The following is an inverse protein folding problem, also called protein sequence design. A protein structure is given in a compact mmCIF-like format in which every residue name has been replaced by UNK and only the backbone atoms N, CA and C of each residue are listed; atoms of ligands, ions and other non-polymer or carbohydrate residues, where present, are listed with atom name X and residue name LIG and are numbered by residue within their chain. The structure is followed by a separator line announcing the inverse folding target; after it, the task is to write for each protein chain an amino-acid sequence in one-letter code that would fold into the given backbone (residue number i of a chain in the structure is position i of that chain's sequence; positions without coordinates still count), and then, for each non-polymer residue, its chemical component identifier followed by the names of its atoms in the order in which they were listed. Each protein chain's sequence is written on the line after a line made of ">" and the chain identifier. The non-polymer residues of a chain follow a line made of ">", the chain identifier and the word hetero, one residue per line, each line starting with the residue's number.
data_IF_543074663315
#
_entry.id   IF_543074663315
#
_cell.length_a   1.000
_cell.length_b   1.000
_cell.length_c   1.000
_cell.angle_alpha   90.00
_cell.angle_beta   90.00
_cell.angle_gamma   90.00
#
_symmetry.space_group_name_H-M   'P 1'
#
loop_
_entity.id
_entity.type
_entity.pdbx_description
1 polymer ?
#
# COMPACT_ATOMS: atom_id res chain seq x y z
N UNK A 1 2.36 -5.62 -1.20
CA UNK A 1 2.26 -4.55 -2.00
C UNK A 1 1.12 -5.47 -2.90
N UNK A 2 0.14 -4.28 -2.98
CA UNK A 2 -1.31 -4.57 -3.41
C UNK A 2 -2.21 -3.56 -4.45
N UNK A 3 -2.38 -4.34 -5.70
CA UNK A 3 -2.84 -3.34 -6.44
C UNK A 3 -4.45 -2.85 -5.98
N UNK A 4 -4.63 -1.19 -6.01
CA UNK A 4 -6.25 -0.77 -5.44
C UNK A 4 -7.27 -1.61 -6.35
N UNK A 5 -6.88 -1.74 -7.95
CA UNK A 5 -8.03 -1.84 -8.98
C UNK A 5 -7.75 -2.91 -10.06
N UNK A 6 -8.10 -3.93 -9.96
CA UNK A 6 -7.59 -4.94 -10.48
C UNK A 6 -8.91 -5.08 -11.49
N UNK A 7 -8.97 -3.78 -12.65
CA UNK A 7 -10.27 -4.18 -13.78
C UNK A 7 -11.26 -3.92 -12.92
N UNK A 8 -11.42 -3.58 -12.38
CA UNK A 8 -12.85 -2.98 -11.85
C UNK A 8 -12.98 -4.05 -10.30
N UNK A 9 -12.45 -4.89 -9.84
CA UNK A 9 -12.31 -5.59 -8.52
C UNK A 9 -11.37 -4.58 -7.54
N UNK A 10 -12.12 -4.43 -7.06
CA UNK A 10 -11.23 -3.34 -5.68
C UNK A 10 -10.65 -3.85 -4.41
N UNK A 11 -10.00 -3.89 -4.34
CA UNK A 11 -8.81 -4.45 -3.38
C UNK A 11 -9.46 -4.19 -1.79
N UNK A 12 -10.48 -3.13 -1.44
CA UNK A 12 -10.35 -2.39 -0.67
C UNK A 12 -10.38 -3.11 1.02
N UNK A 13 -11.29 -4.22 0.72
CA UNK A 13 -11.75 -5.17 1.57
C UNK A 13 -10.80 -6.07 2.18
N UNK A 14 -10.01 -6.28 1.31
CA UNK A 14 -8.45 -7.39 1.27
C UNK A 14 -7.25 -6.35 1.95
N UNK A 15 -7.44 -5.18 1.69
CA UNK A 15 -6.34 -4.35 2.44
C UNK A 15 -6.95 -4.36 3.87
N UNK A 16 -7.90 -4.17 4.42
CA UNK A 16 -8.67 -4.01 5.74
C UNK A 16 -8.31 -5.34 6.13
N UNK A 17 -8.57 -6.33 5.69
CA UNK A 17 -8.36 -7.70 6.98
C UNK A 17 -7.30 -7.75 6.52
N UNK A 18 -6.15 -7.49 5.80
CA UNK A 18 -4.79 -7.76 6.49
C UNK A 18 -4.00 -6.97 7.10
N UNK A 19 -4.66 -5.39 6.98
CA UNK A 19 -4.51 -4.65 8.27
C UNK A 19 -4.48 -4.84 9.36
N UNK A 20 -6.31 -5.52 9.57
CA UNK A 20 -6.74 -6.14 10.50
C UNK A 20 -5.96 -7.52 11.52
N UNK A 21 -4.83 -8.26 10.51
CA UNK A 21 -4.49 -9.05 10.73
C UNK A 21 -3.01 -8.85 11.15
N UNK A 22 -2.70 -7.44 11.16
CA UNK A 22 -1.45 -6.94 11.43
C UNK A 22 -0.62 -7.30 10.23
N UNK A 23 -0.67 -7.70 9.80
CA UNK A 23 -0.06 -7.50 8.07
C UNK A 23 0.44 -5.93 7.62
N UNK A 24 1.61 -5.57 7.59
CA UNK A 24 2.13 -4.14 6.87
C UNK A 24 2.00 -4.31 5.40
N UNK A 25 1.27 -3.59 4.75
CA UNK A 25 0.80 -3.29 3.23
C UNK A 25 1.38 -2.10 2.95
N UNK A 26 1.26 -1.89 1.63
CA UNK A 26 1.50 -1.24 0.57
C UNK A 26 0.38 -0.76 -0.73
N UNK A 27 -0.56 -0.18 -0.68
CA UNK A 27 -1.42 -0.50 -1.55
C UNK A 27 -0.90 1.01 -2.58
N UNK A 28 -1.22 0.12 -3.99
CA UNK A 28 -0.74 1.10 -5.40
C UNK A 28 -2.29 1.55 -5.72
N UNK A 29 -2.13 3.05 -5.88
CA UNK A 29 -3.42 3.78 -6.84
C UNK A 29 -3.44 4.48 -7.59
N UNK A 30 -4.32 4.49 -8.56
CA UNK A 30 -4.36 6.14 -9.36
C UNK A 30 -5.21 7.10 -8.61
N UNK A 31 -6.17 6.81 -7.26
CA UNK A 31 -7.06 7.32 -7.20
C UNK A 31 -6.59 8.72 -5.88
N UNK A 32 -5.65 8.07 -5.22
CA UNK A 32 -4.85 8.56 -4.23
C UNK A 32 -5.44 7.74 -2.96
N UNK A 33 -4.97 8.39 -1.73
CA UNK A 33 -4.76 7.54 -0.29
C UNK A 33 -6.74 6.91 -0.14
N UNK A 34 -6.45 5.67 0.81
CA UNK A 34 -7.62 4.80 0.95
C UNK A 34 -8.14 5.60 2.60
N UNK A 35 -9.59 6.45 2.24
CA UNK A 35 -10.06 7.20 3.07
C UNK A 35 -10.34 6.81 4.50
N UNK A 36 -10.43 5.58 4.39
CA UNK A 36 -11.26 4.36 5.66
C UNK A 36 -9.75 4.08 6.47
N UNK A 37 -8.60 4.45 6.28
CA UNK A 37 -7.73 3.99 6.94
C UNK A 37 -6.09 4.65 6.80
N UNK A 38 -6.13 5.85 7.58
CA UNK A 38 -5.01 6.63 7.90
C UNK A 38 -3.77 5.95 7.81
N UNK A 39 -3.70 4.57 8.26
CA UNK A 39 -2.31 3.37 8.77
C UNK A 39 -1.90 3.05 7.25
N UNK A 40 -2.58 2.79 6.14
CA UNK A 40 -2.46 2.07 5.00
C UNK A 40 -1.39 3.04 4.43
N UNK A 41 -0.34 2.43 3.81
CA UNK A 41 0.92 3.29 3.50
C UNK A 41 0.42 3.47 1.81
N UNK A 42 0.08 4.49 0.91
CA UNK A 42 -0.35 4.05 -0.52
C UNK A 42 1.26 5.04 -1.46
N UNK A 43 0.99 4.41 -2.29
CA UNK A 43 2.01 4.44 -3.52
C UNK A 43 0.63 5.00 -4.58
N UNK A 44 0.81 6.37 -4.85
CA UNK A 44 0.26 6.97 -6.32
C UNK A 44 0.78 6.53 -7.92
N UNK A 45 0.07 6.19 -8.17
CA UNK A 45 0.51 5.74 -9.65
C UNK A 45 0.23 6.78 -10.47
N UNK A 46 1.30 6.59 -11.49
CA UNK A 46 2.35 6.22 -12.20
C UNK A 46 3.72 6.54 -10.91
N UNK A 47 4.27 5.29 -10.91
CA UNK A 47 5.45 5.37 -9.32
C UNK A 47 6.24 4.59 -10.24
N UNK A 48 7.80 5.13 -9.17
CA UNK A 48 9.04 4.35 -9.81
C UNK A 48 9.78 3.85 -8.52
N UNK A 49 10.85 3.64 -8.92
CA UNK A 49 11.82 2.60 -7.68
C UNK A 49 12.10 3.38 -6.36
N UNK A 50 12.43 5.03 -6.43
CA UNK A 50 12.33 5.86 -5.44
C UNK A 50 10.94 5.98 -4.61
N UNK A 51 9.99 5.82 -4.94
CA UNK A 51 8.42 6.19 -4.40
C UNK A 51 8.24 5.03 -3.87
N UNK A 52 8.65 3.67 -4.42
CA UNK A 52 8.62 2.26 -4.01
C UNK A 52 9.33 2.46 -2.50
N UNK A 53 10.49 2.67 -2.46
CA UNK A 53 11.49 2.41 -1.90
C UNK A 53 10.78 3.07 -0.53
N UNK A 54 10.40 5.13 -0.67
CA UNK A 54 9.84 5.66 0.40
C UNK A 54 8.83 4.86 1.13
N UNK A 55 7.96 4.20 0.09
CA UNK A 55 6.50 3.33 0.97
C UNK A 55 7.44 2.25 1.71
N UNK A 56 8.38 1.59 1.53
CA UNK A 56 8.84 -0.08 2.09
C UNK A 56 9.73 1.06 3.13
N UNK A 57 10.05 1.85 3.54
CA UNK A 57 10.40 2.43 4.59
C UNK A 57 9.22 3.08 5.28
N UNK A 58 8.42 3.62 5.02
CA UNK A 58 7.37 3.82 5.68
C UNK A 58 6.40 2.83 6.31
N UNK A 59 6.32 1.96 5.56
CA UNK A 59 5.68 0.40 5.87
C UNK A 59 6.21 -0.03 7.22
N UNK A 60 7.02 0.21 7.58
CA UNK A 60 8.57 -1.48 8.39
C UNK A 60 8.63 -1.80 7.94
N UNK A 61 8.63 -2.22 6.29
CA UNK A 61 8.85 -3.76 5.30
C UNK A 61 9.80 -3.29 5.14
N UNK A 62 10.84 -2.12 5.28
CA UNK A 62 12.24 -1.82 5.05
C UNK A 62 13.12 -2.47 6.42
N UNK A 63 13.11 -3.64 6.68
CA UNK A 63 13.95 -4.05 7.28
C UNK A 63 15.68 -3.19 7.19
N UNK A 64 16.54 -3.48 8.02
CA UNK A 64 17.89 -2.72 7.99
C UNK A 64 18.41 -3.17 6.47
N UNK A 65 18.98 -2.36 5.71
CA UNK A 65 20.00 -2.77 4.75
C UNK A 65 20.75 -2.87 5.38
N UNK A 66 21.61 -4.61 5.31
CA UNK A 66 22.64 -5.20 5.56
C UNK A 66 23.65 -4.78 4.06
#
# INVERSE_FOLDING_TARGET
>A
MLDRNLNGEYSDELARDLTDKGMPLIVATGYGALEANSEIVTVSKPYDENMIEAAFRRSGLGGPAE
#
